data_IF_768793722692
#
_entry.id   IF_768793722692
#
_cell.length_a   1.000
_cell.length_b   1.000
_cell.length_c   1.000
_cell.angle_alpha   90.00
_cell.angle_beta   90.00
_cell.angle_gamma   90.00
#
_symmetry.space_group_name_H-M   'P 1'
#
loop_
_entity.id
_entity.type
_entity.pdbx_description
1 polymer ?
#
# COMPACT_ATOMS: atom_id res chain seq x y z
N UNK A 1 -8.70 12.82 20.59
CA UNK A 1 -8.32 11.60 20.06
C UNK A 1 -7.84 10.32 21.48
N UNK A 2 -8.74 9.46 21.33
CA UNK A 2 -8.62 8.14 22.23
C UNK A 2 -8.22 6.96 21.17
N UNK A 3 -6.80 6.28 21.97
CA UNK A 3 -6.89 5.05 21.20
C UNK A 3 -6.70 4.09 22.07
N UNK A 4 -7.87 2.98 21.53
CA UNK A 4 -8.08 1.44 22.04
C UNK A 4 -6.82 0.53 22.08
N UNK A 5 -6.92 -0.03 22.98
CA UNK A 5 -5.78 -1.09 22.95
C UNK A 5 -6.07 -2.27 23.65
N UNK A 6 -5.94 -3.44 22.75
CA UNK A 6 -6.59 -4.93 22.63
C UNK A 6 -5.10 -5.25 23.30
N UNK A 7 -4.84 -5.77 24.75
CA UNK A 7 -3.02 -6.51 24.77
C UNK A 7 -3.25 -7.62 24.52
N UNK A 8 -4.51 -8.57 24.77
CA UNK A 8 -4.57 -9.91 24.66
C UNK A 8 -4.20 -10.03 23.23
N UNK A 9 -4.63 -8.85 22.25
CA UNK A 9 -4.58 -9.60 21.01
C UNK A 9 -3.11 -8.80 20.17
N UNK A 10 -2.31 -8.48 20.95
CA UNK A 10 -1.24 -7.51 20.33
C UNK A 10 -0.22 -8.44 19.50
N UNK A 11 -0.03 -9.67 19.80
CA UNK A 11 0.39 -10.48 18.71
C UNK A 11 -0.57 -11.19 17.40
N UNK A 12 -2.04 -11.23 17.63
CA UNK A 12 -2.68 -11.38 16.39
C UNK A 12 -3.01 -10.05 15.60
N UNK A 13 -2.96 -8.84 15.79
CA UNK A 13 -2.95 -7.47 15.56
C UNK A 13 -1.37 -7.47 14.86
N UNK A 14 -0.34 -7.78 15.14
CA UNK A 14 0.93 -7.74 14.97
C UNK A 14 1.06 -9.14 13.92
N UNK A 15 0.65 -10.12 13.81
CA UNK A 15 0.97 -11.03 12.32
C UNK A 15 -0.83 -11.04 11.31
N UNK A 16 -0.71 -9.79 11.85
CA UNK A 16 -1.88 -9.07 10.62
C UNK A 16 -2.11 -8.15 9.44
N UNK A 17 -2.60 -7.85 8.68
CA UNK A 17 -2.59 -6.68 8.10
C UNK A 17 -3.84 -5.67 8.81
N UNK A 18 -3.94 -4.15 9.68
CA UNK A 18 -5.35 -4.27 10.58
C UNK A 18 -6.19 -3.64 8.92
N UNK A 19 -7.59 -3.40 9.97
CA UNK A 19 -8.53 -3.27 9.08
C UNK A 19 -8.82 -1.50 9.00
N UNK A 20 -8.08 -1.38 9.70
CA UNK A 20 -8.13 0.70 9.28
C UNK A 20 -7.51 1.34 7.83
N UNK A 21 -6.91 0.13 6.99
CA UNK A 21 -6.64 0.60 5.43
C UNK A 21 -7.63 0.44 4.81
N UNK A 22 -9.10 -0.01 5.01
CA UNK A 22 -10.29 -0.43 4.62
C UNK A 22 -11.10 0.51 4.69
N UNK A 23 -11.25 0.75 6.11
CA UNK A 23 -12.10 1.67 6.79
C UNK A 23 -11.71 3.05 6.91
N UNK A 24 -10.86 3.38 6.85
CA UNK A 24 -9.82 4.69 6.89
C UNK A 24 -9.08 5.15 5.47
N UNK A 25 -8.70 4.04 5.14
CA UNK A 25 -7.70 4.26 3.53
C UNK A 25 -6.27 4.25 4.00
N UNK A 26 -5.50 4.35 3.04
CA UNK A 26 -4.19 5.12 2.98
C UNK A 26 -3.80 7.28 2.67
N UNK A 27 -2.63 7.16 3.38
CA UNK A 27 -2.36 8.46 2.97
C UNK A 27 -0.76 8.79 3.31
N UNK A 28 -0.44 10.28 3.00
CA UNK A 28 0.68 10.71 3.82
C UNK A 28 1.15 12.11 2.43
N UNK A 29 1.78 12.77 3.58
CA UNK A 29 1.97 14.55 2.87
C UNK A 29 0.52 15.22 2.76
N UNK A 30 0.07 15.20 3.36
CA UNK A 30 -1.53 15.90 3.42
C UNK A 30 -2.45 15.16 2.30
N UNK A 31 -2.38 14.22 1.69
CA UNK A 31 -3.13 13.66 0.86
C UNK A 31 -3.59 11.95 1.32
N UNK A 32 -4.62 11.70 0.60
CA UNK A 32 -5.31 10.30 1.33
C UNK A 32 -5.86 9.86 -0.02
N UNK A 33 -5.71 8.44 0.43
CA UNK A 33 -6.63 7.38 -1.22
C UNK A 33 -7.14 6.11 -0.62
N UNK A 34 -8.04 5.53 -1.31
CA UNK A 34 -8.45 4.39 -1.32
C UNK A 34 -7.16 3.61 -1.48
N UNK A 35 -7.49 2.20 -0.87
CA UNK A 35 -6.42 1.12 -1.00
C UNK A 35 -7.10 -0.21 -0.78
N UNK A 36 -8.58 -0.14 -0.99
CA UNK A 36 -9.22 -1.66 -1.24
C UNK A 36 -8.66 -2.56 -2.36
N UNK A 37 -8.49 -2.17 -3.18
CA UNK A 37 -8.23 -3.07 -4.12
C UNK A 37 -6.73 -3.83 -3.70
N UNK A 38 -5.46 -2.91 -2.98
CA UNK A 38 -4.30 -3.87 -2.59
C UNK A 38 -4.73 -4.30 -1.51
N UNK A 39 -5.52 -3.75 -0.68
CA UNK A 39 -6.31 -5.06 0.78
C UNK A 39 -6.16 -6.12 0.07
N UNK A 40 -7.39 -6.36 -1.03
CA UNK A 40 -8.02 -7.57 -1.51
C UNK A 40 -6.59 -8.39 -2.30
N UNK A 41 -5.41 -7.77 -2.78
CA UNK A 41 -4.56 -8.56 -3.34
C UNK A 41 -3.66 -9.07 -1.93
N UNK A 42 -3.43 -8.20 -1.27
CA UNK A 42 -2.34 -8.85 -0.18
C UNK A 42 -3.37 -9.58 0.51
N UNK A 43 -4.78 -10.32 0.76
CA UNK A 43 -5.21 -11.24 0.83
C UNK A 43 -4.78 -12.55 0.15
N UNK A 44 -4.90 -12.67 -1.43
CA UNK A 44 -4.22 -13.50 -2.10
C UNK A 44 -3.01 -14.03 -2.45
N UNK A 45 -1.80 -12.64 -1.64
CA UNK A 45 -1.12 -12.63 -1.81
C UNK A 45 -0.20 -13.36 -0.37
N UNK A 46 -0.44 -12.93 0.39
CA UNK A 46 -0.27 -13.34 1.91
C UNK A 46 -1.26 -13.92 2.72
N UNK A 47 -2.27 -14.19 1.79
CA UNK A 47 -3.06 -15.53 2.55
C UNK A 47 -3.83 -14.61 3.69
N UNK A 48 -5.02 -15.21 4.39
CA UNK A 48 -6.04 -14.36 5.45
C UNK A 48 -5.69 -15.12 7.00
N UNK A 49 -5.91 -14.46 8.28
CA UNK A 49 -6.00 -15.38 9.23
C UNK A 49 -7.30 -15.95 9.30
N UNK A 50 -7.33 -17.42 9.70
CA UNK A 50 -8.76 -18.17 9.55
C UNK A 50 -9.86 -18.05 10.77
N UNK A 51 -9.28 -17.60 11.74
CA UNK A 51 -9.74 -17.41 12.90
C UNK A 51 -10.02 -16.34 13.86
N UNK A 52 -9.52 -16.43 14.96
CA UNK A 52 -9.05 -15.17 16.49
C UNK A 52 -9.80 -13.59 15.80
N UNK A 53 -9.16 -13.06 16.86
CA UNK A 53 -9.12 -10.87 16.54
C UNK A 53 -9.23 -10.79 15.27
N UNK A 54 -8.31 -11.17 14.18
CA UNK A 54 -8.02 -10.60 13.14
C UNK A 54 -8.27 -11.29 11.91
N UNK A 55 -9.56 -12.21 12.28
CA UNK A 55 -9.58 -13.20 11.50
C UNK A 55 -10.50 -12.30 9.89
N UNK A 56 -10.11 -13.22 8.70
CA UNK A 56 -9.87 -12.55 7.45
C UNK A 56 -9.45 -11.40 6.90
N UNK A 57 -8.30 -10.81 7.68
CA UNK A 57 -7.65 -9.68 7.45
C UNK A 57 -6.05 -10.71 6.76
N UNK A 58 -5.37 -9.94 5.88
CA UNK A 58 -3.87 -10.62 5.14
C UNK A 58 -3.14 -10.63 6.07
N UNK A 59 -2.39 -11.56 6.17
CA UNK A 59 -1.42 -12.31 7.09
C UNK A 59 0.40 -11.32 6.93
N UNK A 60 0.87 -11.32 7.88
CA UNK A 60 2.16 -10.85 8.20
C UNK A 60 2.84 -12.04 9.02
N UNK A 61 3.16 -13.04 8.76
CA UNK A 61 3.69 -14.66 9.23
C UNK A 61 5.08 -13.96 9.08
N UNK A 62 5.66 -13.78 8.02
CA UNK A 62 7.08 -13.53 7.33
C UNK A 62 7.28 -12.20 6.75
N UNK A 63 8.87 -11.93 6.90
CA UNK A 63 9.92 -11.18 6.38
C UNK A 63 9.10 -10.68 4.92
N UNK A 64 8.87 -11.46 4.00
CA UNK A 64 8.29 -11.77 2.64
C UNK A 64 6.98 -10.96 2.76
N UNK A 65 5.64 -11.78 3.49
CA UNK A 65 4.57 -11.03 3.72
C UNK A 65 4.49 -9.47 4.26
N UNK A 66 5.43 -9.20 5.01
CA UNK A 66 5.59 -7.82 5.11
C UNK A 66 6.43 -7.00 4.04
N UNK A 67 7.60 -7.01 3.29
CA UNK A 67 7.66 -6.63 1.90
C UNK A 67 6.58 -6.48 1.23
N UNK A 68 5.59 -7.67 1.08
CA UNK A 68 4.64 -7.26 -0.21
C UNK A 68 3.42 -6.43 0.58
N UNK A 69 3.01 -6.15 1.62
CA UNK A 69 2.23 -5.38 2.37
C UNK A 69 3.25 -3.73 1.73
N UNK A 70 4.04 -3.61 1.95
CA UNK A 70 5.29 -2.25 1.47
C UNK A 70 4.88 -2.29 0.24
N UNK A 71 5.27 -3.19 -0.69
CA UNK A 71 5.78 -2.59 -2.06
C UNK A 71 3.75 -3.09 -2.70
N UNK A 72 2.99 -3.06 -2.00
CA UNK A 72 1.25 -3.25 -2.51
C UNK A 72 1.03 -2.24 -2.16
N UNK A 73 1.27 -1.56 -1.08
CA UNK A 73 0.55 -0.09 -0.18
C UNK A 73 1.06 1.18 -1.20
N UNK A 74 2.31 1.21 -1.51
CA UNK A 74 3.07 2.33 -1.61
C UNK A 74 2.74 2.23 -2.84
N UNK A 75 2.92 3.78 -3.10
CA UNK A 75 2.93 4.73 -4.88
C UNK A 75 4.16 4.31 -5.42
N UNK A 76 5.00 4.32 -4.69
CA UNK A 76 6.46 4.48 -5.28
C UNK A 76 6.48 2.73 -5.53
N UNK A 77 5.70 2.17 -5.40
CA UNK A 77 5.97 0.57 -6.17
C UNK A 77 4.97 -0.35 -6.76
N UNK A 78 3.76 0.31 -6.92
CA UNK A 78 2.39 0.18 -7.22
C UNK A 78 1.42 1.16 -7.91
N UNK A 79 1.59 1.05 -9.64
CA UNK A 79 1.27 2.33 -10.32
C UNK A 79 -0.37 2.86 -9.89
N UNK A 80 -0.81 1.69 -9.83
CA UNK A 80 -2.37 2.11 -9.43
C UNK A 80 -2.56 2.87 -8.11
N UNK A 81 -1.18 2.72 -7.09
CA UNK A 81 -1.27 3.78 -6.09
C UNK A 81 -1.04 4.61 -6.25
N UNK A 82 0.13 5.11 -7.21
CA UNK A 82 0.81 6.22 -7.89
C UNK A 82 -0.27 7.22 -8.01
N UNK A 83 -1.16 6.57 -9.52
CA UNK A 83 -2.28 7.29 -9.98
C UNK A 83 -3.10 8.04 -8.79
N UNK A 84 -3.80 6.84 -8.04
CA UNK A 84 -4.71 7.55 -6.94
C UNK A 84 -3.69 9.03 -6.12
N UNK A 85 -2.64 8.83 -5.65
CA UNK A 85 -1.77 9.54 -5.18
C UNK A 85 -1.79 10.87 -5.77
N UNK A 86 -1.47 10.76 -6.81
CA UNK A 86 -1.00 11.60 -8.27
C UNK A 86 -2.62 12.64 -8.06
N UNK A 87 -3.85 11.99 -8.10
CA UNK A 87 -4.89 12.69 -8.13
C UNK A 87 -5.28 13.32 -7.01
N UNK A 88 -4.96 12.36 -5.69
CA UNK A 88 -5.66 13.18 -4.68
C UNK A 88 -4.48 14.56 -4.65
N UNK A 89 -3.31 14.79 -5.04
CA UNK A 89 -2.82 16.21 -5.12
C UNK A 89 -3.07 16.98 -5.87
N UNK A 90 -3.61 16.56 -7.07
CA UNK A 90 -4.35 17.14 -7.75
C UNK A 90 -5.89 18.20 -7.65
N UNK A 91 -6.61 17.90 -6.59
CA UNK A 91 -7.50 18.12 -5.86
C UNK A 91 -7.25 19.17 -5.08
N UNK A 92 -5.61 19.43 -4.55
CA UNK A 92 -5.29 20.65 -3.56
C UNK A 92 -4.74 21.50 -4.24
N UNK A 93 -4.29 20.85 -5.67
CA UNK A 93 -3.15 22.11 -6.55
C UNK A 93 -4.25 22.48 -7.45
N UNK A 94 -5.14 21.57 -8.28
CA UNK A 94 -6.20 22.54 -9.43
C UNK A 94 -5.48 22.30 -10.19
N UNK A 95 -4.44 21.03 -10.62
CA UNK A 95 -3.65 20.93 -11.89
C UNK A 95 -3.77 18.92 -11.65
N UNK A 96 -3.62 18.92 -12.73
CA UNK A 96 -3.50 17.41 -13.12
C UNK A 96 -2.26 17.12 -13.28
N UNK A 97 -1.88 16.31 -12.23
CA UNK A 97 -0.45 15.21 -12.15
C UNK A 97 -0.66 13.90 -12.33
N UNK A 98 -1.76 13.30 -12.85
CA UNK A 98 -1.73 11.99 -12.87
C UNK A 98 -1.16 11.22 -14.11
N UNK A 99 -0.90 12.35 -14.82
CA UNK A 99 0.40 12.52 -16.16
C UNK A 99 1.77 11.68 -15.77
N UNK A 100 1.73 11.83 -14.36
CA UNK A 100 3.13 11.15 -14.00
C UNK A 100 3.43 10.07 -13.76
N UNK A 101 2.50 9.37 -13.45
CA UNK A 101 2.34 7.88 -13.27
C UNK A 101 1.71 6.90 -14.25
N UNK A 102 0.74 7.63 -14.81
CA UNK A 102 -0.28 6.71 -15.98
C UNK A 102 0.11 6.37 -16.82
N UNK A 103 1.18 6.10 -17.05
CA UNK A 103 2.65 5.22 -18.52
C UNK A 103 3.16 3.80 -17.21
N UNK A 104 2.65 3.98 -15.93
CA UNK A 104 3.34 2.64 -15.45
C UNK A 104 2.33 2.60 -14.19
N UNK A 105 1.01 2.69 -14.63
CA UNK A 105 -0.24 2.22 -13.77
C UNK A 105 -0.40 0.19 -13.75
N UNK A 106 -0.25 0.29 -14.62
CA UNK A 106 0.03 -1.50 -14.57
C UNK A 106 1.63 -2.33 -13.88
N UNK A 107 2.15 -1.39 -13.81
CA UNK A 107 3.51 -1.43 -12.65
C UNK A 107 3.31 -2.00 -11.33
N UNK A 108 4.12 -2.86 -11.17
CA UNK A 108 4.01 -3.87 -9.64
C UNK A 108 5.36 -4.32 -9.26
N UNK A 109 5.57 -3.76 -8.57
CA UNK A 109 6.92 -4.65 -8.29
C UNK A 109 7.20 -5.10 -6.98
N UNK A 110 7.52 -6.72 -6.90
CA UNK A 110 7.14 -7.66 -6.40
C UNK A 110 8.34 -8.49 -5.68
N UNK A 111 8.56 -8.87 -4.94
CA UNK A 111 9.50 -9.57 -3.65
C UNK A 111 10.00 -10.96 -4.47
N UNK A 112 8.70 -11.31 -4.96
CA UNK A 112 8.90 -12.97 -5.30
C UNK A 112 9.44 -12.69 -6.94
N UNK A 113 8.88 -11.75 -7.52
CA UNK A 113 9.38 -11.89 -9.31
C UNK A 113 10.71 -12.03 -9.60
N UNK A 114 11.77 -10.84 -9.23
CA UNK A 114 12.94 -11.24 -8.96
C UNK A 114 13.66 -10.75 -8.22
N UNK A 115 14.58 -11.14 -7.06
CA UNK A 115 15.12 -10.72 -5.78
C UNK A 115 16.44 -10.16 -6.30
N UNK A 116 16.82 -10.71 -7.62
CA UNK A 116 18.19 -10.51 -8.17
C UNK A 116 18.52 -9.58 -9.00
N UNK A 117 17.44 -8.58 -9.40
CA UNK A 117 17.02 -7.49 -10.21
C UNK A 117 16.86 -6.38 -9.84
N UNK A 118 17.33 -5.88 -9.00
CA UNK A 118 16.46 -3.92 -8.68
C UNK A 118 15.91 -3.64 -10.31
N UNK A 119 14.43 -3.35 -9.33
CA UNK A 119 13.60 -2.23 -10.09
C UNK A 119 14.04 -1.17 -9.78
N UNK A 120 13.85 -0.22 -10.95
CA UNK A 120 13.64 0.99 -10.75
C UNK A 120 12.04 1.83 -9.96
N UNK A 121 12.09 2.35 -9.14
CA UNK A 121 11.05 3.24 -8.96
C UNK A 121 9.61 4.13 -9.09
N UNK A 122 8.39 4.07 -9.26
CA UNK A 122 7.73 5.09 -9.86
C UNK A 122 7.66 6.34 -9.01
N UNK A 123 7.56 7.46 -9.83
CA UNK A 123 7.27 8.87 -9.36
C UNK A 123 6.00 8.92 -8.67
N UNK A 124 6.47 9.09 -7.40
CA UNK A 124 4.99 9.74 -6.28
C UNK A 124 5.31 10.39 -5.34
N UNK A 125 4.29 11.35 -5.24
CA UNK A 125 3.63 12.70 -5.23
C UNK A 125 4.48 12.98 -3.58
N UNK A 126 4.67 11.66 -2.84
CA UNK A 126 5.63 11.62 -1.59
C UNK A 126 6.99 12.51 -1.79
N UNK A 127 7.61 13.08 -3.03
CA UNK A 127 8.69 13.27 -3.18
C UNK A 127 8.96 14.38 -4.00
N UNK A 128 9.42 15.24 -4.19
CA UNK A 128 10.04 16.42 -5.64
C UNK A 128 10.18 16.32 -6.72
N UNK A 129 11.07 14.91 -6.85
CA UNK A 129 11.62 14.53 -7.98
C UNK A 129 11.14 13.71 -9.29
N UNK A 130 11.02 13.32 -10.29
CA UNK A 130 10.82 12.46 -11.09
C UNK A 130 11.76 11.70 -11.70
N UNK A 131 11.08 10.48 -11.61
CA UNK A 131 11.65 9.05 -11.97
C UNK A 131 11.60 8.76 -13.54
N UNK A 132 12.42 9.05 -14.44
CA UNK A 132 12.45 9.47 -15.45
C UNK A 132 13.27 7.98 -16.16
N UNK A 133 12.96 7.68 -17.67
CA UNK A 133 13.85 7.08 -17.95
C UNK A 133 14.39 7.35 -19.15
#
# INVERSE_FOLDING_TARGET
MTVERDYPATYERFTSIGPLMEKIGNGGKGIAWNTQSEMDLLRKLNYTKADGPAKGQPMLNTAIDAAEMILTLAPETNGQVAVKAWAALSEFTGRDHTHLATNKDDEKIRFRDNPDQPRKIISGPTWDGVEDE
#
